data_IF_669500333797
#
_entry.id   IF_669500333797
#
_cell.length_a   1.000
_cell.length_b   1.000
_cell.length_c   1.000
_cell.angle_alpha   90.00
_cell.angle_beta   90.00
_cell.angle_gamma   90.00
#
_symmetry.space_group_name_H-M   'P 1'
#
loop_
_entity.id
_entity.type
_entity.pdbx_description
1 polymer ?
#
# COMPACT_ATOMS: atom_id res chain seq x y z
N UNK A 1 12.10 -8.65 -42.31
CA UNK A 1 12.67 -9.48 -40.99
C UNK A 1 12.27 -10.65 -40.39
N UNK A 2 12.04 -11.62 -40.59
CA UNK A 2 11.09 -12.73 -40.32
C UNK A 2 12.07 -13.28 -39.55
N UNK A 3 11.46 -13.61 -38.12
CA UNK A 3 12.71 -14.72 -37.08
C UNK A 3 11.58 -16.00 -37.39
N UNK A 4 11.73 -17.22 -38.15
CA UNK A 4 11.45 -18.36 -37.81
C UNK A 4 12.02 -18.99 -36.36
N UNK A 5 11.06 -19.60 -36.22
CA UNK A 5 11.42 -20.40 -34.66
C UNK A 5 10.72 -21.63 -35.18
N UNK A 6 12.19 -22.72 -35.03
CA UNK A 6 11.81 -24.19 -35.04
C UNK A 6 11.75 -24.85 -34.10
N UNK A 7 11.17 -25.26 -33.64
CA UNK A 7 10.83 -26.22 -32.36
C UNK A 7 11.11 -27.96 -33.01
N UNK A 8 11.95 -28.46 -32.35
CA UNK A 8 12.49 -29.94 -32.25
C UNK A 8 14.03 -30.15 -31.72
N UNK A 9 13.96 -30.03 -30.53
CA UNK A 9 15.07 -31.09 -29.55
C UNK A 9 14.01 -31.92 -28.55
N UNK A 10 13.78 -32.86 -28.60
CA UNK A 10 13.64 -34.07 -27.71
C UNK A 10 14.35 -34.14 -26.56
N UNK A 11 13.97 -33.90 -25.06
CA UNK A 11 14.48 -34.38 -24.16
C UNK A 11 14.51 -35.37 -23.87
N UNK A 12 15.03 -36.45 -24.06
CA UNK A 12 14.99 -37.71 -23.48
C UNK A 12 14.81 -38.09 -21.87
N UNK A 13 13.92 -38.74 -21.56
CA UNK A 13 13.77 -39.01 -19.90
C UNK A 13 15.06 -39.91 -19.25
N UNK A 14 15.30 -38.90 -18.38
CA UNK A 14 16.01 -40.15 -17.14
C UNK A 14 15.46 -40.31 -15.92
N UNK A 15 14.31 -41.13 -16.38
CA UNK A 15 13.98 -41.72 -14.76
C UNK A 15 15.36 -42.19 -13.57
N UNK A 16 15.37 -41.02 -12.88
CA UNK A 16 16.05 -41.35 -11.47
C UNK A 16 14.82 -41.19 -10.24
N UNK A 17 13.98 -42.54 -9.72
CA UNK A 17 13.27 -42.47 -8.67
C UNK A 17 14.14 -42.24 -7.95
N UNK A 18 14.10 -41.18 -6.83
CA UNK A 18 14.64 -40.56 -5.89
C UNK A 18 13.04 -41.06 -4.91
N UNK A 19 13.03 -42.13 -4.20
CA UNK A 19 11.69 -42.20 -3.00
C UNK A 19 12.16 -41.56 -1.90
N UNK A 20 11.95 -40.01 -1.69
CA UNK A 20 12.11 -39.71 -0.50
C UNK A 20 11.06 -39.69 0.21
N UNK A 21 11.63 -40.80 1.82
CA UNK A 21 10.63 -41.30 2.55
C UNK A 21 10.76 -40.15 3.28
N UNK A 22 9.93 -39.13 3.41
CA UNK A 22 9.32 -37.99 4.50
C UNK A 22 8.34 -38.85 5.31
N UNK A 23 8.91 -39.34 6.22
CA UNK A 23 8.71 -39.13 7.54
C UNK A 23 7.65 -38.01 8.25
N UNK A 24 6.46 -38.78 8.53
CA UNK A 24 5.14 -37.99 9.06
C UNK A 24 5.97 -36.60 10.26
N UNK A 25 6.76 -37.07 11.34
CA UNK A 25 7.19 -36.65 12.21
C UNK A 25 7.86 -35.49 11.91
N UNK A 26 8.26 -34.88 10.97
CA UNK A 26 9.01 -33.31 10.35
C UNK A 26 7.44 -32.10 10.56
N UNK A 27 6.26 -32.61 9.91
CA UNK A 27 5.29 -32.13 9.93
C UNK A 27 5.11 -30.78 11.18
N UNK A 28 5.03 -31.71 12.21
CA UNK A 28 4.65 -30.56 13.35
C UNK A 28 5.69 -29.73 13.96
N UNK A 29 7.23 -29.88 13.39
CA UNK A 29 8.20 -28.79 13.55
C UNK A 29 8.01 -27.88 13.13
N UNK A 30 7.93 -27.61 11.62
CA UNK A 30 7.85 -26.79 10.72
C UNK A 30 6.60 -25.66 10.98
N UNK A 31 5.45 -26.04 11.56
CA UNK A 31 4.35 -25.27 12.07
C UNK A 31 4.85 -24.45 13.38
N UNK A 32 5.58 -25.54 14.30
CA UNK A 32 6.07 -24.65 15.51
C UNK A 32 6.99 -23.29 15.28
N UNK A 33 7.63 -23.26 14.05
CA UNK A 33 8.17 -22.19 13.00
C UNK A 33 7.62 -20.51 12.77
N UNK A 34 6.22 -20.99 12.46
CA UNK A 34 5.82 -19.66 11.50
C UNK A 34 5.09 -18.57 12.79
N UNK A 35 4.86 -18.83 13.99
CA UNK A 35 4.77 -18.20 14.74
C UNK A 35 6.36 -17.16 15.44
N UNK A 36 6.57 -16.99 14.41
CA UNK A 36 7.15 -15.55 14.62
C UNK A 36 6.58 -14.12 14.77
N UNK A 37 6.14 -13.72 16.37
CA UNK A 37 5.47 -12.49 16.40
C UNK A 37 6.22 -11.63 16.31
N UNK A 38 5.91 -11.35 14.77
CA UNK A 38 6.56 -9.81 14.02
C UNK A 38 6.35 -8.77 15.02
N UNK A 39 7.22 -8.64 15.99
CA UNK A 39 7.42 -7.13 16.49
C UNK A 39 6.83 -6.04 15.64
N UNK A 40 5.37 -5.88 15.68
CA UNK A 40 4.47 -4.68 14.84
C UNK A 40 5.26 -3.87 15.10
N UNK A 41 5.76 -3.13 14.78
CA UNK A 41 6.80 -1.24 14.62
C UNK A 41 5.81 -0.78 14.32
N UNK A 42 5.15 0.28 15.34
CA UNK A 42 4.04 1.55 14.36
C UNK A 42 4.82 2.33 13.52
N UNK A 43 4.26 2.68 12.71
CA UNK A 43 4.33 3.44 11.83
C UNK A 43 4.77 4.87 12.15
N UNK A 44 6.31 5.39 11.57
CA UNK A 44 6.61 6.41 11.63
C UNK A 44 6.18 7.94 10.97
N UNK A 45 6.66 8.95 11.34
CA UNK A 45 6.38 9.84 10.98
C UNK A 45 7.16 9.81 9.06
N UNK A 46 8.15 9.19 9.15
CA UNK A 46 8.79 9.57 8.10
C UNK A 46 7.97 7.94 7.00
N UNK A 47 7.66 6.79 7.61
CA UNK A 47 7.11 5.79 7.22
C UNK A 47 5.46 6.43 6.78
N UNK A 48 4.73 7.03 7.33
CA UNK A 48 3.49 8.11 7.12
C UNK A 48 3.53 8.83 5.77
N UNK A 49 4.96 9.90 6.21
CA UNK A 49 5.23 10.67 4.73
C UNK A 49 5.70 9.69 3.36
N UNK A 50 6.54 8.75 3.78
CA UNK A 50 6.61 7.85 2.00
C UNK A 50 5.56 7.51 1.68
N UNK A 51 4.63 6.94 2.45
CA UNK A 51 3.21 6.17 2.30
C UNK A 51 1.83 7.15 1.36
N UNK A 52 2.07 8.49 2.06
CA UNK A 52 0.93 9.66 1.10
C UNK A 52 2.01 10.16 0.34
N UNK A 53 3.01 10.49 -0.10
CA UNK A 53 3.91 10.37 -1.22
C UNK A 53 3.68 9.40 -2.41
N UNK A 54 4.04 8.62 -2.39
CA UNK A 54 3.47 7.11 -3.01
C UNK A 54 2.29 7.29 -3.54
N UNK A 55 1.00 7.21 -2.61
CA UNK A 55 -0.38 7.71 -2.87
C UNK A 55 -0.60 8.98 -3.80
N UNK A 56 0.45 9.91 -3.83
CA UNK A 56 -0.15 11.29 -4.23
C UNK A 56 0.58 11.43 -5.96
N UNK A 57 1.76 10.57 -6.15
CA UNK A 57 2.45 10.23 -7.17
C UNK A 57 1.43 9.46 -8.32
N UNK A 58 1.04 8.46 -7.56
CA UNK A 58 0.15 7.09 -7.83
C UNK A 58 -1.18 8.48 -8.85
N UNK A 59 -1.66 9.35 -7.92
CA UNK A 59 -2.98 9.74 -8.30
C UNK A 59 -2.33 10.79 -9.17
N UNK A 60 -1.47 11.39 -9.60
CA UNK A 60 -0.94 11.97 -10.53
C UNK A 60 -0.89 11.03 -11.22
N UNK A 61 -0.05 10.33 -11.69
CA UNK A 61 0.22 9.38 -12.60
C UNK A 61 -1.22 8.75 -13.73
N UNK A 62 -2.09 8.52 -12.67
CA UNK A 62 -3.36 7.87 -13.26
C UNK A 62 -4.07 8.87 -13.69
N UNK A 63 -4.16 10.11 -12.92
CA UNK A 63 -5.17 11.24 -13.62
C UNK A 63 -4.25 11.59 -15.19
N UNK A 64 -2.88 11.88 -15.00
CA UNK A 64 -2.48 12.04 -17.11
C UNK A 64 -2.82 10.33 -17.19
N UNK A 65 -3.11 9.66 -16.98
CA UNK A 65 -3.21 7.60 -17.73
C UNK A 65 -5.01 8.52 -18.18
N UNK A 66 -5.90 9.30 -17.96
CA UNK A 66 -7.08 9.36 -17.87
C UNK A 66 -7.93 8.43 -17.22
N UNK A 67 -7.62 7.79 -15.81
CA UNK A 67 -7.94 7.11 -14.65
C UNK A 67 -9.50 7.83 -13.73
N UNK A 68 -10.08 7.75 -13.67
CA UNK A 68 -10.90 8.50 -13.49
C UNK A 68 -10.60 9.32 -11.65
N UNK A 69 -10.84 10.01 -11.47
CA UNK A 69 -10.02 10.86 -10.63
C UNK A 69 -10.36 10.30 -8.75
N UNK A 70 -11.70 9.71 -8.77
CA UNK A 70 -12.38 9.04 -8.03
C UNK A 70 -12.12 8.05 -7.57
N UNK A 71 -11.64 7.03 -8.69
CA UNK A 71 -11.18 5.57 -8.73
C UNK A 71 -9.59 6.00 -8.54
N UNK A 72 -8.72 6.86 -9.08
CA UNK A 72 -7.44 6.73 -8.43
C UNK A 72 -7.48 7.36 -6.82
N UNK A 73 -8.15 8.25 -6.71
CA UNK A 73 -7.99 8.32 -5.09
C UNK A 73 -8.60 7.57 -4.15
N UNK A 74 -9.03 6.14 -4.46
CA UNK A 74 -9.78 5.41 -3.83
C UNK A 74 -9.14 4.20 -3.76
N UNK A 75 -7.89 4.30 -4.53
CA UNK A 75 -6.99 2.90 -4.85
C UNK A 75 -5.90 3.25 -3.78
N UNK A 76 -5.21 4.96 -4.32
CA UNK A 76 -4.68 5.41 -3.53
C UNK A 76 -5.12 5.31 -1.59
N UNK A 77 -6.15 6.23 -1.31
CA UNK A 77 -6.25 5.67 -0.03
C UNK A 77 -6.38 4.25 0.62
N UNK A 78 -6.91 3.57 -0.38
CA UNK A 78 -6.76 1.86 -0.01
C UNK A 78 -5.18 1.67 0.09
N UNK A 79 -4.34 1.96 -0.73
CA UNK A 79 -3.30 1.12 -0.48
C UNK A 79 -2.25 1.72 0.48
N UNK A 80 -2.88 3.52 0.73
CA UNK A 80 -2.32 3.72 2.26
C UNK A 80 -2.81 2.87 3.39
N UNK A 81 -4.02 2.60 3.37
CA UNK A 81 -4.60 1.94 4.99
C UNK A 81 -3.93 0.61 4.85
N UNK A 82 -3.92 -0.24 3.79
CA UNK A 82 -3.64 -1.34 4.13
C UNK A 82 -2.20 -1.37 4.07
N UNK A 83 -1.12 -0.70 3.86
CA UNK A 83 0.09 -0.77 4.19
C UNK A 83 0.14 -0.29 5.56
N UNK A 84 -0.21 0.72 6.09
CA UNK A 84 0.09 1.15 7.54
C UNK A 84 -0.89 -0.30 7.99
N UNK A 85 -2.15 -0.88 7.64
CA UNK A 85 -2.49 -1.93 8.69
C UNK A 85 -1.12 -3.28 8.69
N UNK A 86 -1.03 -3.68 7.23
CA UNK A 86 -0.07 -5.06 7.30
C UNK A 86 1.02 -4.51 7.51
N UNK A 87 1.87 -3.62 7.40
CA UNK A 87 3.18 -3.65 8.10
C UNK A 87 3.07 -3.05 9.37
N UNK A 88 2.27 -2.40 9.68
CA UNK A 88 2.30 -1.53 10.70
C UNK A 88 1.47 -2.19 12.39
N UNK A 89 0.57 -2.92 12.04
CA UNK A 89 -0.82 -3.21 12.22
C UNK A 89 -2.01 -2.17 12.77
N UNK A 90 -1.59 -1.08 12.04
CA UNK A 90 -2.43 -0.11 11.84
C UNK A 90 -2.30 1.17 13.22
N UNK A 91 -0.77 0.80 13.70
CA UNK A 91 -0.31 1.91 14.85
C UNK A 91 0.26 2.74 14.36
N UNK A 92 0.82 3.83 14.93
CA UNK A 92 1.17 5.21 14.55
C UNK A 92 1.72 5.76 15.72
N UNK A 93 2.88 6.11 15.39
CA UNK A 93 4.08 6.41 16.35
C UNK A 93 3.62 7.32 17.19
N UNK A 94 3.53 8.41 16.27
CA UNK A 94 2.99 10.13 16.54
C UNK A 94 1.79 10.06 17.61
N UNK A 95 0.89 9.04 17.50
CA UNK A 95 -0.68 8.91 18.17
C UNK A 95 -0.43 8.36 19.46
N UNK A 96 0.96 8.25 20.13
CA UNK A 96 1.62 7.32 20.96
C UNK A 96 1.12 5.64 20.94
N UNK A 97 1.66 5.13 19.43
CA UNK A 97 1.28 3.77 19.31
C UNK A 97 -0.06 3.21 18.85
N UNK A 98 -1.05 4.39 19.02
CA UNK A 98 -2.74 3.65 18.90
C UNK A 98 -2.64 3.18 17.67
N UNK A 99 -3.80 2.50 17.76
CA UNK A 99 -4.11 1.50 16.35
C UNK A 99 -5.34 2.14 16.03
N UNK A 100 -5.51 2.64 14.93
CA UNK A 100 -6.29 2.84 14.32
C UNK A 100 -7.38 1.62 13.22
N UNK A 101 -8.65 2.20 12.74
CA UNK A 101 -8.97 0.70 12.00
C UNK A 101 -8.72 1.44 10.60
N UNK A 102 -9.49 0.60 9.85
CA UNK A 102 -9.10 0.65 8.23
C UNK A 102 -9.69 2.44 7.45
N UNK A 103 -11.21 2.56 8.26
CA UNK A 103 -11.75 3.50 7.66
C UNK A 103 -10.87 4.58 8.34
N UNK A 104 -10.75 4.68 9.37
CA UNK A 104 -10.41 5.54 9.94
C UNK A 104 -8.24 6.21 9.23
N UNK A 105 -7.67 4.96 8.80
CA UNK A 105 -7.12 5.17 7.97
C UNK A 105 -6.87 5.40 5.94
N UNK A 106 -7.71 4.72 5.75
CA UNK A 106 -8.48 5.34 4.45
C UNK A 106 -8.82 7.31 4.90
N UNK A 107 -9.87 7.85 6.01
CA UNK A 107 -10.07 8.78 5.69
C UNK A 107 -8.94 9.71 5.70
N UNK A 108 -8.19 9.82 6.76
CA UNK A 108 -6.34 10.12 6.64
C UNK A 108 -5.78 10.27 5.42
N UNK A 109 -5.98 8.92 5.48
CA UNK A 109 -4.62 8.63 3.78
C UNK A 109 -5.48 9.62 2.70
N UNK A 110 -6.90 9.33 2.60
CA UNK A 110 -7.38 10.51 1.20
C UNK A 110 -7.10 11.93 1.65
N UNK A 111 -7.36 12.85 2.99
CA UNK A 111 -6.83 14.00 3.19
C UNK A 111 -5.28 13.98 2.98
N UNK A 112 -4.99 13.38 3.72
CA UNK A 112 -3.07 13.83 3.43
C UNK A 112 -2.55 13.67 1.97
N UNK A 113 -2.86 12.77 1.25
CA UNK A 113 -2.81 12.20 -0.54
C UNK A 113 -3.62 13.16 -0.89
N UNK A 114 -4.68 13.89 -1.40
CA UNK A 114 -5.09 15.07 -1.48
C UNK A 114 -4.21 16.11 -1.72
N UNK A 115 -3.83 16.71 -0.45
CA UNK A 115 -2.90 17.65 -0.30
C UNK A 115 -1.33 17.18 -0.41
N UNK A 116 -0.83 16.45 -0.43
CA UNK A 116 0.72 16.13 -1.35
C UNK A 116 0.20 16.45 -2.63
N UNK A 117 -0.98 15.42 -3.66
CA UNK A 117 -0.69 16.13 -4.73
C UNK A 117 -1.42 17.19 -5.40
N UNK A 118 -1.58 18.32 -4.39
CA UNK A 118 -2.62 19.55 -5.16
C UNK A 118 -0.73 20.47 -4.95
N UNK A 119 0.58 19.90 -4.22
CA UNK A 119 2.17 19.93 -4.47
C UNK A 119 2.48 19.55 -5.59
N UNK A 120 2.08 18.45 -5.94
CA UNK A 120 3.29 17.86 -7.16
C UNK A 120 2.23 17.92 -8.15
N UNK A 121 0.98 18.06 -8.51
CA UNK A 121 0.05 18.30 -9.68
C UNK A 121 -0.72 19.00 -9.95
N UNK A 122 -1.11 19.89 -8.68
CA UNK A 122 -2.54 20.91 -8.81
C UNK A 122 -3.07 21.04 -9.64
N UNK A 123 -2.45 20.97 -11.43
CA UNK A 123 -3.47 21.06 -12.23
C UNK A 123 -4.16 19.87 -12.71
N UNK A 124 -3.63 18.55 -11.53
CA UNK A 124 -4.24 17.11 -11.87
C UNK A 124 -5.86 16.94 -11.02
N UNK A 125 -5.80 18.11 -10.15
CA UNK A 125 -7.04 17.86 -8.83
C UNK A 125 -8.35 18.63 -9.25
N UNK A 126 -9.32 17.64 -9.35
CA UNK A 126 -10.67 18.73 -9.66
C UNK A 126 -10.99 19.95 -8.78
N UNK A 127 -11.92 21.28 -9.29
CA UNK A 127 -11.76 22.26 -8.47
C UNK A 127 -12.53 22.20 -7.38
N UNK A 128 -13.51 21.28 -7.53
CA UNK A 128 -14.46 21.09 -6.06
C UNK A 128 -13.69 20.38 -5.29
N UNK A 129 -12.77 18.89 -5.40
CA UNK A 129 -11.75 18.22 -4.55
C UNK A 129 -11.23 19.51 -3.67
N UNK A 130 -10.11 20.49 -4.70
CA UNK A 130 -9.39 21.55 -3.97
C UNK A 130 -9.92 22.30 -2.83
N UNK A 131 -11.15 22.87 -3.49
CA UNK A 131 -11.97 23.57 -2.44
C UNK A 131 -12.29 22.91 -1.08
N UNK A 132 -12.94 21.67 -1.20
CA UNK A 132 -13.36 20.62 0.03
C UNK A 132 -12.12 20.32 0.81
N UNK A 133 -10.85 20.37 0.25
CA UNK A 133 -9.53 20.08 1.07
C UNK A 133 -9.19 21.59 1.68
N UNK A 134 -9.58 22.51 1.33
CA UNK A 134 -8.55 24.02 1.40
C UNK A 134 -10.18 24.21 2.82
N UNK A 135 -11.27 24.08 2.74
CA UNK A 135 -12.36 23.99 3.87
C UNK A 135 -11.97 23.04 4.92
N UNK A 136 -11.53 21.93 4.86
CA UNK A 136 -11.62 20.76 5.94
C UNK A 136 -10.08 21.51 6.99
N UNK A 137 -9.12 22.40 5.62
CA UNK A 137 -7.95 21.94 7.01
C UNK A 137 -8.15 23.26 7.10
N UNK A 138 -9.08 24.55 6.94
CA UNK A 138 -9.79 25.49 7.37
C UNK A 138 -10.00 25.05 9.41
N UNK A 139 -10.72 24.01 9.09
CA UNK A 139 -11.46 23.78 10.08
C UNK A 139 -10.40 22.39 11.51
N UNK A 140 -9.45 22.19 10.93
CA UNK A 140 -8.90 21.50 10.96
C UNK A 140 -7.52 21.99 11.97
N UNK A 141 -7.14 23.73 11.17
CA UNK A 141 -5.99 24.40 12.15
C UNK A 141 -6.77 24.90 13.14
N UNK A 142 -8.67 25.52 12.44
CA UNK A 142 -9.32 26.09 14.35
C UNK A 142 -9.69 25.18 15.07
N UNK A 143 -9.67 23.64 14.83
CA UNK A 143 -9.68 22.65 16.33
C UNK A 143 -8.31 22.92 16.77
N UNK A 144 -7.33 23.00 16.63
CA UNK A 144 -5.87 22.71 17.15
C UNK A 144 -5.54 24.03 17.48
N UNK A 145 -6.32 25.32 17.60
CA UNK A 145 -5.69 26.12 18.37
C UNK A 145 -6.94 26.32 19.78
N UNK A 146 -7.63 25.14 19.99
CA UNK A 146 -8.64 25.07 21.02
C UNK A 146 -7.61 24.16 22.35
#
# INVERSE_FOLDING_TARGET
MSISFHPKRLFKLLSIGIIISFSLSDINSLNKQIKAEQNVIAASEKDIFLYRQMGASYLCIASKAEVDFKKGLGIASATFANVIIGKHGGAIKELGNKKLDEKKLYNAGTFQIVGSALNICPESIPKNIKKDYEKRLKQLVKESKK
#
